data_IF_047903596727
#
_entry.id   IF_047903596727
#
_cell.length_a   1.000
_cell.length_b   1.000
_cell.length_c   1.000
_cell.angle_alpha   90.00
_cell.angle_beta   90.00
_cell.angle_gamma   90.00
#
_symmetry.space_group_name_H-M   'P 1'
#
loop_
_entity.id
_entity.type
_entity.pdbx_description
1 polymer ?
#
# COMPACT_ATOMS: atom_id res chain seq x y z
N UNK A 1 4.12 -7.81 19.83
CA UNK A 1 2.82 -8.02 18.82
C UNK A 1 3.07 -7.56 17.57
N UNK A 2 2.89 -8.05 16.15
CA UNK A 2 3.71 -7.68 15.16
C UNK A 2 2.40 -6.78 14.45
N UNK A 3 2.97 -5.22 14.00
CA UNK A 3 1.71 -4.69 13.40
C UNK A 3 2.09 -5.09 12.02
N UNK A 4 0.74 -5.22 10.90
CA UNK A 4 1.13 -5.36 9.99
C UNK A 4 0.49 -3.77 9.26
N UNK A 5 1.04 -2.98 8.05
CA UNK A 5 0.65 -1.97 7.28
C UNK A 5 -0.05 -2.47 6.07
N UNK A 6 -1.02 -1.80 5.81
CA UNK A 6 -1.65 -2.25 4.89
C UNK A 6 -2.20 -0.70 4.47
N UNK A 7 -2.03 -0.09 3.05
CA UNK A 7 -2.51 1.03 2.28
C UNK A 7 -4.01 0.88 2.33
N UNK A 8 -4.55 2.12 2.50
CA UNK A 8 -5.85 2.47 2.00
C UNK A 8 -6.52 3.76 1.25
N UNK A 9 -6.68 2.87 -0.11
CA UNK A 9 -6.31 3.66 -1.27
C UNK A 9 -7.89 3.89 -1.69
N UNK A 10 -8.33 4.79 -2.60
CA UNK A 10 -9.47 4.99 -3.23
C UNK A 10 -9.27 3.97 -4.36
N UNK A 11 -11.04 4.03 -5.17
CA UNK A 11 -10.69 3.04 -6.63
C UNK A 11 -10.15 4.15 -7.48
N UNK A 12 -10.36 5.70 -7.63
CA UNK A 12 -9.70 6.78 -8.32
C UNK A 12 -7.80 6.40 -8.45
N UNK A 13 -7.38 6.51 -6.98
CA UNK A 13 -6.20 6.31 -6.63
C UNK A 13 -5.94 5.20 -7.46
N UNK A 14 -5.95 4.34 -6.91
CA UNK A 14 -5.52 2.83 -7.27
C UNK A 14 -5.14 2.76 -9.16
N UNK A 15 -5.85 3.10 -9.68
CA UNK A 15 -5.97 3.66 -11.17
C UNK A 15 -4.58 4.20 -11.17
N UNK A 16 -4.55 5.27 -10.31
CA UNK A 16 -3.36 6.25 -10.94
C UNK A 16 -1.94 5.23 -10.28
N UNK A 17 -2.04 4.48 -9.53
CA UNK A 17 -0.89 3.73 -8.60
C UNK A 17 -0.34 2.44 -9.90
N UNK A 18 -1.65 2.37 -10.68
CA UNK A 18 -1.21 1.28 -11.47
C UNK A 18 0.11 1.69 -12.33
N UNK A 19 -0.40 3.11 -12.80
CA UNK A 19 0.17 3.95 -14.29
C UNK A 19 1.50 4.32 -13.37
N UNK A 20 1.67 4.58 -11.88
CA UNK A 20 2.66 4.97 -11.80
C UNK A 20 3.56 4.29 -10.64
N UNK A 21 3.70 3.18 -10.59
CA UNK A 21 4.53 2.21 -9.82
C UNK A 21 4.48 1.46 -10.54
N UNK A 22 5.76 1.09 -10.57
CA UNK A 22 6.56 -0.36 -11.45
C UNK A 22 6.05 -1.35 -10.64
N UNK A 23 5.46 -2.62 -11.08
CA UNK A 23 4.98 -4.03 -10.68
C UNK A 23 3.93 -3.41 -9.75
N UNK A 24 2.55 -2.81 -9.65
CA UNK A 24 1.68 -3.03 -8.97
C UNK A 24 1.17 -3.80 -9.53
N UNK A 25 -0.05 -4.40 -8.61
CA UNK A 25 -1.47 -5.05 -8.97
C UNK A 25 -2.21 -4.26 -10.15
N UNK A 26 -2.22 -5.00 -11.77
CA UNK A 26 -3.15 -4.83 -12.59
C UNK A 26 -4.63 -5.61 -12.22
N UNK A 27 -4.95 -5.76 -11.01
CA UNK A 27 -6.42 -5.96 -11.18
C UNK A 27 -7.43 -4.84 -10.64
N UNK A 28 -8.42 -4.98 -11.04
CA UNK A 28 -9.51 -3.95 -10.66
C UNK A 28 -9.45 -3.63 -9.15
N UNK A 29 -9.82 -2.40 -8.94
CA UNK A 29 -10.05 -2.02 -7.44
C UNK A 29 -10.53 -2.99 -6.43
N UNK A 30 -12.07 -3.67 -7.11
CA UNK A 30 -12.55 -4.53 -6.46
C UNK A 30 -11.63 -5.70 -6.49
N UNK A 31 -11.43 -6.42 -6.92
CA UNK A 31 -10.66 -7.53 -6.73
C UNK A 31 -9.22 -7.37 -6.30
N UNK A 32 -8.48 -6.27 -6.22
CA UNK A 32 -7.75 -5.95 -5.44
C UNK A 32 -7.71 -6.02 -3.77
N UNK A 33 -9.34 -4.99 -3.50
CA UNK A 33 -9.43 -4.72 -2.19
C UNK A 33 -9.94 -6.20 -1.77
N UNK A 34 -10.33 -6.90 -2.58
CA UNK A 34 -10.90 -8.33 -1.93
C UNK A 34 -9.99 -9.09 -1.11
N UNK A 35 -8.89 -9.34 -2.21
CA UNK A 35 -7.47 -9.84 -1.96
C UNK A 35 -6.87 -9.34 -0.89
N UNK A 36 -6.75 -7.73 -0.37
CA UNK A 36 -5.95 -7.42 0.62
C UNK A 36 -7.39 -8.00 2.17
N UNK A 37 -7.94 -7.65 1.64
CA UNK A 37 -9.04 -8.02 3.13
C UNK A 37 -8.64 -9.65 3.20
N UNK A 38 -8.62 -10.32 2.31
CA UNK A 38 -7.99 -11.88 2.67
C UNK A 38 -6.81 -12.07 3.47
N UNK A 39 -5.94 -11.27 2.82
CA UNK A 39 -4.35 -11.28 3.50
C UNK A 39 -4.74 -10.45 4.91
N UNK A 40 -5.17 -9.44 5.20
CA UNK A 40 -5.61 -8.88 6.55
C UNK A 40 -6.44 -9.97 7.85
N UNK A 41 -7.31 -10.72 6.84
CA UNK A 41 -7.84 -11.48 8.04
C UNK A 41 -6.99 -12.79 7.93
N UNK A 42 -5.97 -13.59 7.51
CA UNK A 42 -4.57 -14.32 7.45
C UNK A 42 -4.03 -13.66 8.84
N UNK A 43 -3.44 -12.34 8.69
CA UNK A 43 -2.66 -11.64 9.58
C UNK A 43 -3.42 -11.89 10.91
N UNK A 44 -4.38 -11.02 11.06
CA UNK A 44 -5.47 -11.25 12.30
C UNK A 44 -5.10 -13.13 12.78
N UNK A 45 -5.23 -13.64 12.04
CA UNK A 45 -5.58 -15.15 12.38
C UNK A 45 -4.30 -15.36 13.40
N UNK A 46 -3.24 -14.43 13.27
CA UNK A 46 -2.11 -15.07 13.34
C UNK A 46 -1.73 -14.18 14.82
N UNK A 47 -2.80 -13.57 15.17
CA UNK A 47 -2.78 -11.97 16.51
C UNK A 47 -1.99 -11.51 16.15
N UNK A 48 -1.70 -11.05 14.57
CA UNK A 48 -1.23 -9.70 14.54
C UNK A 48 -2.08 -8.33 14.38
N UNK A 49 -1.40 -7.09 14.73
CA UNK A 49 -2.29 -5.97 14.57
C UNK A 49 -2.48 -5.53 13.05
N UNK A 50 -3.72 -5.34 12.65
CA UNK A 50 -3.73 -4.19 11.13
C UNK A 50 -3.73 -2.74 11.47
N UNK A 51 -3.01 -2.37 10.66
CA UNK A 51 -2.87 -0.53 10.56
C UNK A 51 -3.43 -0.17 9.32
N UNK A 52 -4.76 0.72 9.22
CA UNK A 52 -4.49 1.06 7.93
C UNK A 52 -4.23 2.33 7.51
N UNK A 53 -3.58 2.84 6.84
CA UNK A 53 -2.56 3.76 6.39
C UNK A 53 -2.57 4.49 4.98
N UNK A 54 -3.63 5.59 5.44
CA UNK A 54 -4.41 6.23 3.73
C UNK A 54 -2.64 6.52 3.36
N UNK A 55 -3.38 6.49 1.97
CA UNK A 55 -2.06 7.20 0.77
C UNK A 55 -2.68 7.25 -0.37
N UNK A 56 -1.79 8.33 -0.70
CA UNK A 56 -2.37 8.81 -2.22
C UNK A 56 -1.15 8.78 -3.31
N UNK A 57 -1.47 8.67 -4.43
CA UNK A 57 -0.12 8.75 -4.99
C UNK A 57 0.90 10.21 -5.45
N UNK A 58 0.19 11.13 -4.82
CA UNK A 58 0.89 12.41 -4.74
C UNK A 58 1.65 12.22 -3.41
N UNK A 59 1.55 11.96 -2.41
CA UNK A 59 2.09 11.66 -1.58
C UNK A 59 3.49 10.53 -1.55
N UNK A 60 2.94 9.48 -2.31
CA UNK A 60 3.89 8.52 -2.83
C UNK A 60 5.29 8.88 -3.90
N UNK A 61 4.36 9.67 -4.71
CA UNK A 61 5.18 10.41 -6.02
C UNK A 61 6.63 11.61 -4.75
N UNK A 62 6.42 12.16 -4.22
CA UNK A 62 6.98 13.30 -3.08
C UNK A 62 7.80 12.92 -2.40
N UNK A 63 7.52 11.21 -1.60
CA UNK A 63 8.37 10.50 -1.24
C UNK A 63 9.15 9.76 -1.66
N UNK A 64 9.31 9.86 -3.45
CA UNK A 64 10.20 9.05 -3.87
C UNK A 64 11.29 9.96 -4.45
N UNK A 65 10.78 11.13 -4.48
CA UNK A 65 11.46 12.41 -4.98
C UNK A 65 12.42 12.63 -3.72
N UNK A 66 11.86 12.71 -2.74
CA UNK A 66 12.85 12.99 -0.88
C UNK A 66 13.59 12.18 -1.18
N UNK A 67 13.11 10.86 -1.13
CA UNK A 67 14.29 9.76 -0.86
C UNK A 67 15.23 9.02 -2.22
N UNK A 68 15.22 9.57 -3.29
CA UNK A 68 16.00 9.66 -4.61
C UNK A 68 15.26 7.99 -5.25
N UNK A 69 14.69 7.74 -4.59
CA UNK A 69 14.09 6.22 -5.03
C UNK A 69 13.17 5.69 -5.77
N UNK A 70 13.18 4.77 -6.93
CA UNK A 70 12.60 4.24 -7.60
C UNK A 70 11.30 4.17 -7.29
N UNK A 71 10.57 4.55 -8.22
CA UNK A 71 8.53 4.15 -8.33
C UNK A 71 8.28 2.84 -8.37
N UNK A 72 8.60 1.86 -7.40
CA UNK A 72 7.89 0.48 -8.01
C UNK A 72 7.65 0.10 -6.16
N UNK A 73 6.80 -0.83 -6.64
CA UNK A 73 5.75 -2.08 -5.52
C UNK A 73 6.70 -2.01 -4.19
N UNK A 74 8.12 -2.06 -4.66
CA UNK A 74 9.07 -2.67 -3.22
C UNK A 74 8.80 -1.12 -2.46
N UNK A 75 9.30 -0.17 -2.49
CA UNK A 75 9.37 1.50 -2.23
C UNK A 75 7.90 2.04 -1.70
N UNK A 76 6.78 1.47 -2.57
CA UNK A 76 5.33 1.56 -2.21
C UNK A 76 5.01 0.82 -0.79
N UNK A 77 5.70 -0.74 -0.83
CA UNK A 77 5.46 -0.73 0.83
C UNK A 77 6.09 -0.14 1.42
N UNK A 78 7.46 -0.13 1.50
CA UNK A 78 8.35 0.56 2.23
C UNK A 78 7.63 2.15 2.82
N UNK A 79 7.30 2.90 1.90
CA UNK A 79 6.18 3.98 1.90
C UNK A 79 5.42 3.76 2.87
N UNK A 80 4.24 2.50 2.83
CA UNK A 80 3.32 2.57 3.19
C UNK A 80 3.47 2.36 4.97
N UNK A 81 4.73 1.12 4.86
CA UNK A 81 5.16 1.25 6.68
C UNK A 81 5.82 2.17 7.33
N UNK A 82 6.52 3.42 6.21
CA UNK A 82 7.15 4.19 7.33
C UNK A 82 6.57 5.38 7.61
N UNK A 83 5.09 5.82 6.95
CA UNK A 83 3.78 6.55 7.03
C UNK A 83 2.40 5.73 8.25
N UNK A 84 3.05 4.74 8.15
CA UNK A 84 2.13 4.26 9.55
C UNK A 84 2.78 3.88 10.59
N UNK A 85 4.05 3.93 10.55
CA UNK A 85 4.73 3.56 12.21
C UNK A 85 5.67 4.97 12.03
N UNK A 86 5.55 5.95 11.52
CA UNK A 86 5.79 7.20 12.13
C UNK A 86 4.98 8.32 12.14
#
# INVERSE_FOLDING_TARGET
MAIQYFAKVTASDHEVLQRIVKHYPLSSYADWHLKEMSRMSDWRSRRHTIKMVPVTPQEFEDYCKKKGVPSDIITFKAFVCEKGGG
#
